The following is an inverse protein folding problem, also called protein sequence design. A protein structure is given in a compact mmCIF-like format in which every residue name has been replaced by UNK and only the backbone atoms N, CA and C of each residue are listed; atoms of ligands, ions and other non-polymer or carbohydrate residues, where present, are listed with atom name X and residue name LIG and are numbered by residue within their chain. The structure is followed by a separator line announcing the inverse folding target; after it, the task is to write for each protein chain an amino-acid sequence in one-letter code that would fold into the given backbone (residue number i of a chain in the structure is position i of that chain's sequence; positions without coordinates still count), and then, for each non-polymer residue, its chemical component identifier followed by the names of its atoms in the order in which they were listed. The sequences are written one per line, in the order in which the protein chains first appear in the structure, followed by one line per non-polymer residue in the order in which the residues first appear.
data_IF_562707736269
#
_entry.id   IF_562707736269
#
_cell.length_a   1.000
_cell.length_b   1.000
_cell.length_c   1.000
_cell.angle_alpha   90.00
_cell.angle_beta   90.00
_cell.angle_gamma   90.00
#
_symmetry.space_group_name_H-M   'P 1'
#
loop_
_entity.id
_entity.type
_entity.pdbx_description
1 polymer ?
#
# COMPACT_ATOMS: atom_id res chain seq x y z
N UNK A 1 22.85 -3.48 6.13
CA UNK A 1 21.91 -2.32 5.82
C UNK A 1 20.80 -2.98 5.36
N UNK A 2 19.75 -2.98 6.58
CA UNK A 2 18.24 -3.12 6.36
C UNK A 2 17.88 -2.17 5.31
N UNK A 3 17.10 -2.56 4.06
CA UNK A 3 16.36 -1.44 3.64
C UNK A 3 15.03 -0.87 4.33
N UNK A 4 15.44 0.37 5.14
CA UNK A 4 13.87 0.31 5.45
C UNK A 4 13.13 0.37 4.76
N UNK A 5 11.64 0.13 4.54
CA UNK A 5 10.50 -0.37 4.05
C UNK A 5 9.67 1.10 3.90
N UNK A 6 9.76 2.31 3.32
CA UNK A 6 9.35 3.18 3.43
C UNK A 6 8.16 3.33 2.53
N UNK A 7 6.50 3.42 3.56
CA UNK A 7 5.52 3.58 2.00
C UNK A 7 5.15 5.13 2.52
N UNK A 8 4.42 5.57 1.92
CA UNK A 8 3.41 7.19 1.95
C UNK A 8 2.16 7.01 1.30
N UNK A 9 1.54 7.58 2.69
CA UNK A 9 0.12 7.97 1.93
C UNK A 9 0.29 9.16 1.05
N UNK A 10 -1.27 9.13 1.07
CA UNK A 10 -1.53 10.18 -0.75
C UNK A 10 -0.78 12.16 -0.09
N UNK A 11 -1.02 12.18 1.03
CA UNK A 11 -0.14 13.53 1.36
C UNK A 11 1.10 13.05 1.72
N UNK A 12 1.67 12.07 1.30
CA UNK A 12 3.41 12.12 1.36
C UNK A 12 4.24 11.91 2.81
N UNK A 13 3.00 11.49 3.79
CA UNK A 13 3.46 11.10 5.09
C UNK A 13 4.11 10.10 5.25
N UNK A 14 5.04 9.54 5.69
CA UNK A 14 5.48 8.33 6.07
C UNK A 14 4.76 7.25 6.96
N UNK A 15 4.09 6.17 6.48
CA UNK A 15 3.72 4.89 7.27
C UNK A 15 4.37 3.77 7.23
N UNK A 16 4.20 3.44 8.46
CA UNK A 16 4.46 2.05 8.38
C UNK A 16 3.82 1.12 9.26
N UNK A 17 2.84 0.79 8.25
CA UNK A 17 2.07 -0.72 8.93
C UNK A 17 2.42 -1.24 9.94
N UNK A 18 1.98 -1.76 10.75
CA UNK A 18 2.23 -2.44 12.36
C UNK A 18 2.28 -3.92 11.56
N UNK A 19 1.50 -4.05 10.35
CA UNK A 19 1.93 -5.92 10.00
C UNK A 19 1.86 -5.55 8.42
N UNK A 20 3.17 -5.54 8.04
CA UNK A 20 3.10 -5.14 6.38
C UNK A 20 2.86 -6.32 5.28
N UNK A 21 2.36 -7.44 6.35
CA UNK A 21 2.30 -8.80 5.43
C UNK A 21 0.58 -8.81 5.22
N UNK A 22 0.10 -8.18 6.25
CA UNK A 22 -1.33 -8.09 6.77
C UNK A 22 -1.92 -6.94 5.67
N UNK A 23 -1.34 -5.71 5.53
CA UNK A 23 -1.76 -4.69 5.04
C UNK A 23 -1.52 -5.16 3.09
N UNK A 24 -0.48 -5.71 3.11
CA UNK A 24 0.06 -6.01 1.40
C UNK A 24 -1.48 -7.53 0.98
N UNK A 25 -1.64 -8.23 1.95
CA UNK A 25 -3.16 -9.12 1.57
C UNK A 25 -4.28 -8.48 1.85
N UNK A 26 -4.29 -7.56 2.33
CA UNK A 26 -5.82 -6.60 2.37
C UNK A 26 -5.23 -5.56 1.35
N UNK A 27 -4.44 -4.73 0.40
CA UNK A 27 -4.45 -4.20 -0.58
C UNK A 27 -4.95 -5.45 -1.60
N UNK A 28 -4.32 -6.54 -1.60
CA UNK A 28 -4.51 -7.12 -3.06
C UNK A 28 -5.98 -7.69 -2.95
N UNK A 29 -5.95 -8.14 -1.63
CA UNK A 29 -7.82 -8.54 -1.61
C UNK A 29 -8.59 -7.49 -2.08
N UNK A 30 -8.81 -6.48 -1.85
CA UNK A 30 -9.51 -5.72 -1.61
C UNK A 30 -9.63 -4.55 -2.92
N UNK A 31 -8.01 -4.10 -2.81
CA UNK A 31 -7.91 -2.97 -4.21
C UNK A 31 -6.86 -3.62 -5.31
N UNK A 32 -7.35 -4.36 -5.46
CA UNK A 32 -6.26 -4.72 -6.88
C UNK A 32 -7.73 -5.60 -7.69
N UNK A 33 -7.19 -5.19 -9.10
CA UNK A 33 -7.90 -6.50 -9.94
C UNK A 33 -7.48 -7.01 -11.00
N UNK A 34 -7.06 -8.25 -11.21
CA UNK A 34 -6.15 -8.95 -11.74
C UNK A 34 -4.59 -8.21 -11.40
N UNK A 35 -4.54 -8.85 -10.19
CA UNK A 35 -2.90 -8.54 -9.62
C UNK A 35 -2.90 -6.73 -10.02
N UNK A 36 -3.66 -5.63 -10.28
CA UNK A 36 -3.15 -4.78 -10.56
C UNK A 36 -3.89 -3.82 -9.47
N UNK A 37 -3.16 -2.53 -9.17
CA UNK A 37 -4.41 -1.64 -8.16
C UNK A 37 -5.59 -1.22 -9.51
N UNK A 38 -6.39 -0.86 -8.63
CA UNK A 38 -7.79 -0.72 -9.30
C UNK A 38 -8.25 0.86 -8.99
N UNK A 39 -6.89 2.02 -8.75
CA UNK A 39 -7.85 2.80 -7.97
C UNK A 39 -8.88 3.25 -7.28
N UNK A 40 -8.96 2.24 -6.52
CA UNK A 40 -9.68 2.45 -5.14
C UNK A 40 -9.02 3.34 -4.30
N UNK A 41 -9.55 4.32 -2.89
CA UNK A 41 -9.31 4.61 -1.89
C UNK A 41 -9.09 3.58 -0.50
N UNK A 42 -8.00 3.53 -0.17
CA UNK A 42 -7.84 2.91 1.16
C UNK A 42 -7.95 3.40 2.11
N UNK A 43 -8.50 3.49 3.47
CA UNK A 43 -8.30 4.22 4.61
C UNK A 43 -7.99 2.91 5.49
N UNK A 44 -6.47 3.40 5.99
CA UNK A 44 -5.75 2.84 7.27
C UNK A 44 -4.99 3.43 8.21
N UNK A 45 -5.71 4.07 9.07
CA UNK A 45 -5.12 4.57 10.63
C UNK A 45 -5.63 6.20 10.29
N UNK A 46 -6.52 5.95 9.45
CA UNK A 46 -6.73 8.17 9.42
C UNK A 46 -6.36 8.53 8.46
N UNK A 47 -5.27 7.60 7.48
CA UNK A 47 -4.58 7.52 6.23
C UNK A 47 -5.32 7.11 4.88
N UNK A 48 -4.76 8.03 3.47
CA UNK A 48 -5.56 7.61 2.52
C UNK A 48 -4.34 7.37 1.97
N UNK A 49 -4.46 5.87 0.88
CA UNK A 49 -4.03 5.42 -0.04
C UNK A 49 -4.80 5.24 -1.27
N UNK A 50 -4.58 5.59 -2.21
CA UNK A 50 -5.21 5.29 -3.90
C UNK A 50 -4.25 4.77 -4.04
N UNK A 51 -4.78 3.41 -4.15
CA UNK A 51 -4.00 1.87 -4.71
C UNK A 51 -4.19 1.73 -6.38
N UNK A 52 -3.20 2.61 -6.82
CA UNK A 52 -2.83 2.61 -8.17
C UNK A 52 -1.74 1.71 -8.51
N UNK A 53 -2.25 0.99 -9.74
CA UNK A 53 -1.01 -0.04 -10.23
C UNK A 53 0.43 0.43 -10.14
N UNK A 54 0.92 1.70 -10.14
CA UNK A 54 2.49 1.87 -9.22
C UNK A 54 2.41 1.68 -7.60
N UNK A 55 1.68 2.26 -7.07
CA UNK A 55 1.67 2.03 -5.58
C UNK A 55 1.94 0.40 -5.09
N UNK A 56 0.72 -0.55 -5.92
CA UNK A 56 0.47 -2.00 -5.73
C UNK A 56 2.15 -2.63 -6.10
N UNK A 57 2.23 -2.30 -7.20
CA UNK A 57 3.78 -2.61 -7.85
C UNK A 57 5.06 -2.21 -6.53
N UNK A 58 4.87 -1.36 -5.95
CA UNK A 58 6.47 -0.76 -5.45
C UNK A 58 5.99 -1.42 -3.99
N UNK A 59 4.66 -1.75 -3.48
CA UNK A 59 4.34 -2.40 -2.48
C UNK A 59 4.71 -3.75 -2.45
N UNK A 60 4.85 -4.28 -3.84
CA UNK A 60 5.13 -5.87 -3.84
C UNK A 60 7.03 -6.33 -4.13
N UNK A 61 7.51 -5.26 -3.98
CA UNK A 61 9.14 -5.32 -4.68
C UNK A 61 9.41 -5.01 -3.49
N UNK A 62 9.00 -4.21 -1.53
CA UNK A 62 9.11 -4.48 -0.64
C UNK A 62 9.55 -5.88 -0.07
#
# INVERSE_FOLDING_TARGET
MDKEFIIKDDEGVVYHPKNLKKFKDHIIKYHSLRGKGDNSLHIEEGRFFTITESFLKGLMKM
#
